data_IF_773690284074
#
_entry.id   IF_773690284074
#
_cell.length_a   1.000
_cell.length_b   1.000
_cell.length_c   1.000
_cell.angle_alpha   90.00
_cell.angle_beta   90.00
_cell.angle_gamma   90.00
#
_symmetry.space_group_name_H-M   'P 1'
#
loop_
_entity.id
_entity.type
_entity.pdbx_description
1 polymer ?
#
# COMPACT_ATOMS: atom_id res chain seq x y z
N UNK A 1 -7.70 -5.35 1.09
CA UNK A 1 -8.42 -4.44 2.21
C UNK A 1 -7.47 -3.39 2.56
N UNK A 2 -6.25 -3.31 1.72
CA UNK A 2 -4.86 -2.54 1.90
C UNK A 2 -4.80 -0.90 1.20
N UNK A 3 -6.08 -1.20 0.19
CA UNK A 3 -6.50 0.77 -0.54
C UNK A 3 -7.17 1.20 0.51
N UNK A 4 -8.20 0.19 0.79
CA UNK A 4 -9.35 0.67 1.72
C UNK A 4 -9.13 1.55 3.14
N UNK A 5 -7.95 0.82 3.96
CA UNK A 5 -7.79 0.57 5.01
C UNK A 5 -6.56 2.07 5.15
N UNK A 6 -6.21 1.93 3.76
CA UNK A 6 -4.99 3.70 3.63
C UNK A 6 -5.99 4.92 3.89
N UNK A 7 -6.82 4.83 2.81
CA UNK A 7 -7.90 5.93 2.65
C UNK A 7 -8.36 6.22 3.72
N UNK A 8 -9.28 5.47 4.53
CA UNK A 8 -9.85 5.63 5.42
C UNK A 8 -9.01 5.46 6.64
N UNK A 9 -7.63 5.72 7.15
CA UNK A 9 -7.13 5.84 8.23
C UNK A 9 -6.72 7.11 7.37
N UNK A 10 -6.25 7.71 6.59
CA UNK A 10 -6.04 9.00 5.90
C UNK A 10 -7.22 10.03 6.38
N UNK A 11 -8.17 9.63 5.75
CA UNK A 11 -9.81 10.28 6.50
C UNK A 11 -9.80 10.87 8.19
N UNK A 12 -9.44 9.31 8.79
CA UNK A 12 -9.79 9.74 10.06
C UNK A 12 -8.67 10.77 10.26
N UNK A 13 -7.01 10.72 9.93
CA UNK A 13 -6.24 11.57 10.65
C UNK A 13 -6.58 12.93 10.01
N UNK A 14 -6.80 12.82 8.51
CA UNK A 14 -6.95 14.63 8.16
C UNK A 14 -8.16 15.46 9.10
N UNK A 15 -9.06 14.66 9.97
CA UNK A 15 -10.00 14.93 10.59
C UNK A 15 -10.05 15.19 11.88
N UNK A 16 -8.88 14.41 12.65
CA UNK A 16 -8.77 14.03 14.16
C UNK A 16 -7.12 13.48 13.91
N UNK A 17 -6.38 13.98 14.15
CA UNK A 17 -5.02 14.00 14.00
C UNK A 17 -5.10 13.22 15.42
N UNK A 18 -5.10 13.29 16.31
CA UNK A 18 -5.07 12.52 17.77
C UNK A 18 -5.85 11.58 18.00
N UNK A 19 -6.74 11.15 17.10
CA UNK A 19 -7.56 9.84 17.51
C UNK A 19 -6.78 8.77 17.97
N UNK A 20 -7.90 8.10 19.04
CA UNK A 20 -7.55 7.00 20.18
C UNK A 20 -7.50 5.89 19.48
N UNK A 21 -6.83 5.04 19.84
CA UNK A 21 -6.74 3.40 19.77
C UNK A 21 -8.88 2.78 19.31
N UNK A 22 -9.65 3.38 20.03
CA UNK A 22 -11.00 2.81 19.96
C UNK A 22 -11.36 3.28 18.39
N UNK A 23 -11.17 4.77 18.30
CA UNK A 23 -11.94 5.37 17.08
C UNK A 23 -11.03 5.05 15.75
N UNK A 24 -9.85 4.76 16.04
CA UNK A 24 -9.20 4.21 14.98
C UNK A 24 -9.67 2.51 14.31
N UNK A 25 -9.77 2.14 15.34
CA UNK A 25 -10.51 0.72 15.24
C UNK A 25 -11.98 0.63 14.72
N UNK A 26 -13.17 1.42 15.19
CA UNK A 26 -13.69 1.43 14.40
C UNK A 26 -14.30 2.18 14.02
N UNK A 27 -12.92 3.11 13.42
CA UNK A 27 -13.00 3.64 11.98
C UNK A 27 -12.46 2.70 11.30
N UNK A 28 -12.09 1.68 11.08
CA UNK A 28 -11.34 0.84 10.21
C UNK A 28 -12.03 -0.86 10.45
N UNK A 29 -13.17 -0.83 11.59
CA UNK A 29 -13.66 -1.56 11.39
C UNK A 29 -14.77 -1.91 10.06
N UNK A 30 -14.82 -1.63 8.93
CA UNK A 30 -15.90 -1.79 7.91
C UNK A 30 -14.86 -2.39 6.53
N UNK A 31 -13.50 -2.55 6.96
CA UNK A 31 -12.20 -3.02 5.97
C UNK A 31 -12.30 -4.44 6.65
N UNK A 32 -12.80 -5.53 5.72
CA UNK A 32 -12.36 -6.94 6.26
C UNK A 32 -10.73 -7.17 5.29
N UNK A 33 -9.95 -7.61 6.81
CA UNK A 33 -8.63 -8.15 6.39
C UNK A 33 -8.51 -9.41 6.95
N UNK A 34 -8.41 -10.30 5.28
CA UNK A 34 -8.11 -11.47 5.13
C UNK A 34 -6.62 -12.08 5.69
N UNK A 35 -5.87 -11.49 5.41
CA UNK A 35 -4.16 -11.64 6.07
C UNK A 35 -3.88 -12.00 7.08
N UNK A 36 -5.06 -11.56 8.22
CA UNK A 36 -4.83 -11.11 9.56
C UNK A 36 -3.44 -10.30 10.03
N UNK A 37 -3.28 -9.63 9.07
CA UNK A 37 -2.33 -7.91 9.85
C UNK A 37 -2.82 -6.97 10.26
N UNK A 38 -4.40 -6.82 10.36
CA UNK A 38 -5.41 -6.00 10.97
C UNK A 38 -4.06 -4.76 11.87
N UNK A 39 -3.69 -5.81 13.06
CA UNK A 39 -3.28 -5.49 13.73
C UNK A 39 -1.63 -4.94 13.86
N UNK A 40 -1.35 -4.71 12.66
CA UNK A 40 -0.01 -4.58 11.78
C UNK A 40 -0.39 -2.76 11.59
N UNK A 41 -1.13 -2.32 10.82
CA UNK A 41 -2.28 -1.33 9.92
C UNK A 41 -2.65 -0.69 11.26
N UNK A 42 -3.23 -0.90 12.36
CA UNK A 42 -3.63 -0.52 13.56
C UNK A 42 -2.39 0.02 13.88
N UNK A 43 -1.24 -0.20 14.04
CA UNK A 43 0.11 0.09 14.55
C UNK A 43 0.54 1.28 14.21
N UNK A 44 0.74 0.91 12.33
CA UNK A 44 0.87 2.23 11.79
C UNK A 44 0.00 3.30 11.40
N UNK A 45 -1.15 3.29 12.29
CA UNK A 45 -1.98 4.34 11.94
C UNK A 45 -1.32 5.51 13.02
N UNK A 46 -1.34 4.91 14.25
CA UNK A 46 -1.03 5.32 15.44
C UNK A 46 0.42 6.33 15.49
N UNK A 47 1.28 5.45 14.48
CA UNK A 47 2.51 6.21 14.54
C UNK A 47 2.56 7.29 13.72
N UNK A 48 1.48 7.17 12.72
CA UNK A 48 1.31 8.37 11.19
C UNK A 48 0.51 9.32 12.22
N UNK A 49 -0.67 9.07 12.96
CA UNK A 49 -1.02 10.13 13.94
C UNK A 49 0.16 10.93 15.07
N UNK A 50 0.90 10.04 15.45
CA UNK A 50 1.89 11.05 16.33
C UNK A 50 2.57 12.06 15.52
N UNK A 51 3.54 11.23 14.31
CA UNK A 51 4.06 12.05 13.48
C UNK A 51 3.83 13.06 12.69
N UNK A 52 1.82 13.14 12.85
CA UNK A 52 1.05 14.52 12.37
C UNK A 52 1.18 15.84 13.30
N UNK A 53 0.88 15.65 14.80
CA UNK A 53 0.82 16.00 16.12
C UNK A 53 2.18 16.20 17.06
N UNK A 54 3.26 16.00 16.59
CA UNK A 54 4.35 16.56 17.66
C UNK A 54 5.93 16.20 16.30
N UNK A 55 6.91 16.88 17.37
CA UNK A 55 8.23 16.81 16.55
C UNK A 55 8.69 15.88 15.63
N UNK A 56 9.60 15.89 14.79
CA UNK A 56 10.46 14.73 14.56
C UNK A 56 10.76 13.81 14.84
N UNK A 57 9.50 12.52 15.17
CA UNK A 57 10.02 11.35 15.05
C UNK A 57 11.25 10.85 14.09
N UNK A 58 12.28 11.21 14.42
CA UNK A 58 13.37 10.50 13.18
C UNK A 58 12.24 9.14 13.06
N UNK A 59 12.10 8.76 11.48
CA UNK A 59 11.51 7.32 11.21
C UNK A 59 12.83 6.16 11.21
N UNK A 60 12.40 5.61 12.48
CA UNK A 60 12.86 4.45 12.01
C UNK A 60 13.35 3.56 11.45
N UNK A 61 14.49 3.62 10.27
CA UNK A 61 14.86 3.38 9.23
C UNK A 61 14.98 1.60 9.50
N UNK A 62 13.70 0.98 8.83
CA UNK A 62 13.39 -0.18 8.35
C UNK A 62 14.46 -0.03 6.96
N UNK A 63 15.55 0.13 7.14
CA UNK A 63 16.54 -0.37 5.82
C UNK A 63 16.66 -1.67 5.40
N UNK A 64 15.80 -1.74 4.27
CA UNK A 64 15.90 -3.37 3.60
C UNK A 64 17.48 -3.92 4.49
N UNK A 65 16.96 -4.95 4.98
CA UNK A 65 18.43 -5.67 5.46
C UNK A 65 18.57 -6.61 4.35
N UNK A 66 20.04 -6.50 4.05
CA UNK A 66 20.40 -6.89 2.85
C UNK A 66 20.01 -8.43 1.80
N UNK A 67 18.57 -8.53 1.32
CA UNK A 67 18.42 -9.47 1.03
C UNK A 67 17.23 -9.35 -0.04
N UNK A 68 17.26 -8.11 -0.83
CA UNK A 68 16.79 -8.20 -2.04
C UNK A 68 17.88 -8.00 -3.49
N UNK A 69 18.21 -9.13 -3.65
CA UNK A 69 18.78 -9.22 -4.90
C UNK A 69 18.10 -9.06 -5.91
N UNK A 70 18.73 -8.11 -6.22
CA UNK A 70 18.04 -7.52 -7.76
C UNK A 70 16.73 -8.35 -8.74
N UNK A 71 15.74 -7.56 -8.49
CA UNK A 71 14.63 -7.92 -9.61
C UNK A 71 15.25 -7.76 -10.72
N UNK A 72 15.38 -8.79 -11.38
CA UNK A 72 15.61 -9.24 -12.91
C UNK A 72 14.33 -9.03 -13.48
N UNK A 73 14.54 -7.76 -13.90
CA UNK A 73 13.28 -6.84 -14.95
C UNK A 73 13.46 -8.03 -16.59
N UNK A 74 14.36 -8.87 -16.98
CA UNK A 74 14.46 -9.20 -17.82
C UNK A 74 13.43 -10.16 -18.35
N UNK A 75 12.40 -10.64 -17.23
CA UNK A 75 11.29 -11.55 -17.70
C UNK A 75 9.97 -10.22 -18.02
N UNK A 76 9.84 -9.78 -17.13
CA UNK A 76 8.33 -8.65 -17.52
C UNK A 76 8.77 -7.99 -19.23
N UNK A 77 10.04 -7.44 -19.79
CA UNK A 77 10.07 -7.10 -21.16
C UNK A 77 9.48 -8.04 -22.20
N UNK A 78 9.69 -8.94 -21.90
CA UNK A 78 9.53 -10.64 -22.83
C UNK A 78 7.72 -10.68 -23.23
N UNK A 79 6.97 -10.85 -22.12
CA UNK A 79 5.38 -10.86 -21.99
C UNK A 79 4.83 -9.50 -22.12
N UNK A 80 5.23 -8.27 -21.73
CA UNK A 80 4.81 -7.04 -22.87
C UNK A 80 5.09 -7.46 -24.73
N UNK A 81 6.47 -7.56 -24.88
CA UNK A 81 6.69 -7.34 -25.81
C UNK A 81 5.90 -8.74 -27.24
N UNK A 82 5.35 -9.39 -26.07
CA UNK A 82 4.75 -10.88 -26.81
C UNK A 82 3.19 -10.53 -26.77
N UNK A 83 2.74 -9.24 -25.70
CA UNK A 83 1.15 -9.20 -26.13
C UNK A 83 1.18 -7.67 -26.97
N UNK A 84 2.28 -6.74 -27.03
CA UNK A 84 2.55 -6.06 -28.23
C UNK A 84 2.17 -6.72 -29.69
N UNK A 85 2.61 -7.75 -29.97
CA UNK A 85 3.11 -8.52 -30.99
C UNK A 85 1.55 -9.11 -31.08
N UNK A 86 0.79 -9.98 -29.81
CA UNK A 86 -0.21 -10.78 -30.61
C UNK A 86 -1.69 -9.65 -30.45
N UNK A 87 -0.96 -8.14 -30.03
CA UNK A 87 -2.38 -7.05 -30.74
C UNK A 87 -2.08 -6.73 -32.41
N UNK A 88 -0.67 -6.50 -32.62
CA UNK A 88 -0.32 -5.82 -33.80
C UNK A 88 -0.81 -6.81 -34.50
N UNK A 89 -0.51 -8.22 -34.78
CA UNK A 89 -1.31 -9.32 -35.39
C UNK A 89 -2.43 -9.41 -35.73
N UNK A 90 -3.57 -8.66 -34.87
CA UNK A 90 -5.05 -8.97 -34.89
C UNK A 90 -6.40 -7.87 -35.29
N UNK A 91 -4.29 -6.57 -35.63
CA UNK A 91 -5.51 -5.43 -36.74
C UNK A 91 -5.01 -5.94 -38.00
N UNK A 92 -4.25 -6.55 -38.31
CA UNK A 92 -4.27 -6.67 -39.93
C UNK A 92 -5.73 -7.38 -40.30
N UNK A 93 -6.36 -6.15 -41.16
CA UNK A 93 -7.56 -6.31 -41.81
C UNK A 93 -7.13 -7.23 -42.93
N UNK A 94 -7.88 -8.00 -42.82
CA UNK A 94 -8.27 -9.78 -43.84
C UNK A 94 -8.65 -8.84 -45.58
N UNK A 95 -7.52 -8.76 -46.44
CA UNK A 95 -8.04 -8.71 -47.68
C UNK A 95 -7.60 -9.53 -48.44
#
# INVERSE_FOLDING_TARGET
CIPGMMMRAQALLQRNPRATDTEIRDFLEPNLCRCGTHLRILRAVKRAASMMTGPDVTPSTHAPSAASTELDTSEVDSDVQRDRRHSEKRERPER
#
